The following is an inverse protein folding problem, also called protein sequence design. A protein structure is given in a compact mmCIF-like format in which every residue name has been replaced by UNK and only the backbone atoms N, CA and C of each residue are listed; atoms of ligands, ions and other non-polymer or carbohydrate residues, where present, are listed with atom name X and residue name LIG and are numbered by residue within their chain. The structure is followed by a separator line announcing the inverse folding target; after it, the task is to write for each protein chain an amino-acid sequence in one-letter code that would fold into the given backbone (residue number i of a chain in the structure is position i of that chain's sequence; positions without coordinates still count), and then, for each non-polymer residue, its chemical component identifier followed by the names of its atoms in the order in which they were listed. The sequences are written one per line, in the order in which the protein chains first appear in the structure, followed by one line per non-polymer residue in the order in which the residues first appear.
data_IF_432574107927
#
_entry.id   IF_432574107927
#
_cell.length_a   1.000
_cell.length_b   1.000
_cell.length_c   1.000
_cell.angle_alpha   90.00
_cell.angle_beta   90.00
_cell.angle_gamma   90.00
#
_symmetry.space_group_name_H-M   'P 1'
#
loop_
_entity.id
_entity.type
_entity.pdbx_description
1 polymer ?
#
# COMPACT_ATOMS: atom_id res chain seq x y z
N UNK A 1 -10.76 -4.31 -9.80
CA UNK A 1 -10.21 -3.45 -8.69
C UNK A 1 -10.87 -3.61 -7.53
N UNK A 2 -9.78 -4.41 -5.98
CA UNK A 2 -10.45 -4.40 -5.06
C UNK A 2 -10.24 -3.69 -4.06
N UNK A 3 -10.83 -3.33 -3.28
CA UNK A 3 -10.88 -2.08 -2.78
C UNK A 3 -11.02 -2.70 -0.88
N UNK A 4 -10.00 -2.74 -0.11
CA UNK A 4 -10.27 -2.84 1.32
C UNK A 4 -10.38 -1.86 2.28
N UNK A 5 -11.21 -1.76 3.09
CA UNK A 5 -11.75 -0.41 4.12
C UNK A 5 -11.97 -1.42 5.12
N UNK A 6 -11.87 -0.36 6.25
CA UNK A 6 -12.33 -0.96 7.53
C UNK A 6 -13.30 -0.41 8.14
N UNK A 7 -13.56 1.00 8.40
CA UNK A 7 -13.81 2.37 8.82
C UNK A 7 -15.30 2.15 8.27
N UNK A 8 -16.37 1.86 9.25
CA UNK A 8 -17.80 2.12 8.98
C UNK A 8 -18.40 3.10 8.36
N UNK A 9 -18.15 4.35 8.69
CA UNK A 9 -17.87 5.55 7.73
C UNK A 9 -18.17 5.85 6.33
N UNK A 10 -16.80 5.10 5.90
CA UNK A 10 -16.01 5.23 4.70
C UNK A 10 -17.19 4.00 3.97
N UNK A 11 -17.20 2.84 4.56
CA UNK A 11 -17.85 1.73 4.01
C UNK A 11 -19.53 2.36 3.52
N UNK A 12 -20.25 2.81 4.63
CA UNK A 12 -21.52 3.66 4.43
C UNK A 12 -21.38 4.65 3.39
N UNK A 13 -20.48 5.49 3.25
CA UNK A 13 -19.94 6.61 2.47
C UNK A 13 -19.91 5.45 0.96
N UNK A 14 -19.46 4.79 1.05
CA UNK A 14 -18.93 4.05 -0.47
C UNK A 14 -20.20 3.43 -0.90
N UNK A 15 -20.80 2.78 -0.01
CA UNK A 15 -22.12 1.74 -0.92
C UNK A 15 -22.86 3.30 -1.02
N UNK A 16 -23.24 4.10 -0.21
CA UNK A 16 -24.15 5.58 -0.83
C UNK A 16 -23.97 6.07 -2.04
N UNK A 17 -22.05 6.24 -2.40
CA UNK A 17 -21.42 6.45 -3.56
C UNK A 17 -21.98 5.74 -5.01
N UNK A 18 -22.20 4.49 -4.68
CA UNK A 18 -22.24 3.47 -5.56
C UNK A 18 -21.33 2.83 -5.81
N UNK A 19 -20.29 2.50 -5.09
CA UNK A 19 -19.17 1.66 -4.97
C UNK A 19 -19.01 0.71 -5.39
N UNK A 20 -19.92 -0.11 -4.82
CA UNK A 20 -19.82 -1.59 -4.98
C UNK A 20 -20.64 -2.00 -5.92
N UNK A 21 -21.23 -1.07 -6.60
CA UNK A 21 -22.25 -1.40 -8.04
C UNK A 21 -21.42 -1.15 -9.40
N UNK A 22 -20.39 -0.61 -8.60
CA UNK A 22 -19.13 -0.31 -10.23
C UNK A 22 -19.09 -1.77 -10.93
N UNK A 23 -19.02 -2.14 -12.45
CA UNK A 23 -18.33 -3.14 -12.97
C UNK A 23 -16.66 -3.61 -12.63
N UNK A 24 -16.29 -4.66 -12.42
CA UNK A 24 -15.34 -4.75 -11.77
C UNK A 24 -14.51 -4.31 -10.44
N UNK A 25 -15.69 -3.62 -9.70
CA UNK A 25 -15.34 -3.02 -8.12
C UNK A 25 -15.53 -4.07 -7.25
N UNK A 26 -14.94 -4.32 -6.55
CA UNK A 26 -14.78 -5.76 -5.13
C UNK A 26 -14.53 -4.82 -3.98
N UNK A 27 -15.62 -4.73 -3.41
CA UNK A 27 -15.61 -3.83 -1.83
C UNK A 27 -15.38 -5.09 -0.78
N UNK A 28 -14.08 -4.88 0.22
CA UNK A 28 -13.82 -6.20 1.32
C UNK A 28 -13.94 -4.80 2.13
N UNK A 29 -15.06 -5.40 3.67
CA UNK A 29 -14.75 -4.75 4.72
C UNK A 29 -14.38 -5.56 5.55
N UNK A 30 -13.51 -5.20 6.24
CA UNK A 30 -12.04 -5.32 7.31
C UNK A 30 -11.24 -4.43 7.63
N UNK A 31 -10.56 -5.33 8.33
CA UNK A 31 -9.10 -4.42 8.79
C UNK A 31 -7.99 -5.42 7.58
N UNK A 32 -6.77 -4.70 6.95
CA UNK A 32 -5.70 -5.33 5.70
C UNK A 32 -5.61 -6.75 6.27
N UNK A 33 -4.75 -6.26 7.55
CA UNK A 33 -4.47 -8.00 8.78
C UNK A 33 -5.09 -8.83 8.12
N UNK A 34 -6.91 -8.73 8.41
CA UNK A 34 -7.55 -9.86 8.26
C UNK A 34 -7.88 -10.06 6.84
N UNK A 35 -8.10 -9.51 6.03
CA UNK A 35 -8.68 -9.37 4.32
C UNK A 35 -7.51 -9.91 3.93
N UNK A 36 -5.80 -9.01 4.10
CA UNK A 36 -5.01 -9.58 3.14
C UNK A 36 -4.52 -11.13 3.04
N UNK A 37 -4.08 -11.55 4.07
CA UNK A 37 -3.64 -12.90 4.55
C UNK A 37 -4.16 -14.09 3.38
N UNK A 38 -5.71 -14.48 3.64
CA UNK A 38 -6.87 -15.12 2.67
C UNK A 38 -7.00 -15.01 1.18
N UNK A 39 -6.52 -13.56 0.86
CA UNK A 39 -5.72 -13.52 -0.28
C UNK A 39 -4.48 -13.90 -1.00
N UNK A 40 -3.47 -13.90 -0.12
CA UNK A 40 -2.50 -14.48 -0.62
C UNK A 40 -2.34 -15.93 -1.47
N UNK A 41 -1.85 -15.73 -2.47
CA UNK A 41 -1.53 -16.82 -3.02
C UNK A 41 -0.12 -16.84 -4.08
N UNK A 42 1.14 -17.53 -3.52
CA UNK A 42 2.53 -16.86 -4.01
C UNK A 42 2.51 -18.16 -5.35
N UNK A 43 1.30 -19.02 -5.78
CA UNK A 43 1.42 -19.67 -7.00
C UNK A 43 0.97 -19.02 -8.27
N UNK A 44 -0.45 -18.33 -7.82
CA UNK A 44 -1.20 -17.15 -8.43
C UNK A 44 -1.44 -16.22 -7.76
N UNK A 45 -0.57 -14.67 -7.85
CA UNK A 45 -0.66 -13.59 -6.70
C UNK A 45 -2.45 -13.34 -7.53
N UNK A 46 -2.95 -12.71 -6.91
CA UNK A 46 -4.05 -11.91 -7.31
C UNK A 46 -4.43 -10.64 -8.14
N UNK A 47 -3.02 -10.06 -8.15
CA UNK A 47 -3.15 -8.12 -8.64
C UNK A 47 -1.63 -8.78 -9.36
N UNK A 48 -1.53 -7.58 -10.10
CA UNK A 48 -1.17 -6.84 -10.98
C UNK A 48 -0.71 -5.63 -10.25
N UNK A 49 -1.36 -5.08 -9.84
CA UNK A 49 -1.34 -3.73 -9.00
C UNK A 49 -1.55 -3.69 -8.08
N UNK A 50 -0.84 -3.31 -7.00
CA UNK A 50 -1.03 -2.93 -5.31
C UNK A 50 -1.00 -1.82 -5.08
N UNK A 51 -1.98 -0.85 -4.26
CA UNK A 51 -1.80 0.60 -3.73
C UNK A 51 -2.31 0.34 -2.34
N UNK A 52 -1.24 0.78 -1.19
CA UNK A 52 -1.41 0.58 0.05
C UNK A 52 -1.48 2.36 0.54
N UNK A 53 -2.49 2.65 0.95
CA UNK A 53 -2.70 3.71 1.29
C UNK A 53 -3.51 3.84 3.25
N UNK A 54 -2.76 3.16 3.40
CA UNK A 54 -3.43 3.11 5.30
C UNK A 54 -2.84 3.74 6.11
N UNK A 55 -3.64 4.17 7.26
CA UNK A 55 -2.88 5.07 8.16
C UNK A 55 -2.15 3.75 9.14
N UNK A 56 -0.37 3.73 9.04
CA UNK A 56 0.53 2.49 9.67
C UNK A 56 0.48 3.75 10.63
N UNK A 57 0.61 3.02 11.77
CA UNK A 57 0.85 3.55 13.46
C UNK A 57 2.21 3.63 13.59
N UNK A 58 3.10 3.00 12.44
CA UNK A 58 4.77 2.83 12.42
C UNK A 58 4.98 2.21 11.29
N UNK A 59 6.75 1.53 11.40
CA UNK A 59 7.48 1.42 10.35
C UNK A 59 7.21 -0.24 10.31
N UNK A 60 6.89 -0.55 11.23
CA UNK A 60 7.23 -2.22 11.60
C UNK A 60 5.27 -2.70 11.08
N UNK A 61 4.17 -2.05 11.42
CA UNK A 61 3.20 -2.48 10.63
C UNK A 61 3.29 -2.37 8.85
N UNK A 62 3.84 -1.33 8.61
CA UNK A 62 3.70 -0.84 6.96
C UNK A 62 5.18 -2.56 6.29
N UNK A 63 6.08 -3.10 7.09
CA UNK A 63 6.81 -4.12 6.76
C UNK A 63 6.05 -5.18 6.83
N UNK A 64 5.17 -5.44 7.80
CA UNK A 64 3.97 -6.84 8.20
C UNK A 64 3.58 -6.42 7.00
N UNK A 65 2.53 -5.16 6.14
CA UNK A 65 2.30 -5.46 5.07
C UNK A 65 3.21 -5.71 3.71
N UNK A 66 4.57 -4.97 4.19
CA UNK A 66 5.18 -5.54 2.55
C UNK A 66 5.27 -6.97 2.58
N UNK A 67 5.17 -7.63 3.87
CA UNK A 67 5.85 -9.04 3.73
C UNK A 67 4.64 -9.95 2.95
N UNK A 68 3.17 -9.98 3.21
CA UNK A 68 2.28 -10.25 2.19
C UNK A 68 2.58 -9.95 0.78
N UNK A 69 3.26 -8.74 0.11
CA UNK A 69 3.22 -8.50 -1.80
C UNK A 69 3.70 -10.01 -2.55
N UNK A 70 4.52 -10.69 -1.68
CA UNK A 70 4.78 -12.06 -3.05
C UNK A 70 3.72 -12.81 -3.16
N UNK A 71 2.61 -12.78 -2.03
CA UNK A 71 1.66 -13.70 -2.26
C UNK A 71 0.37 -12.74 -3.03
N UNK A 72 0.57 -11.39 -2.83
CA UNK A 72 -0.80 -10.51 -3.70
C UNK A 72 -0.26 -10.01 -4.59
N UNK A 73 1.20 -9.62 -5.16
CA UNK A 73 1.56 -9.07 -6.34
C UNK A 73 2.18 -10.12 -7.46
N UNK A 74 1.43 -10.21 -8.86
CA UNK A 74 1.84 -10.87 -9.81
C UNK A 74 3.26 -10.74 -10.12
N UNK A 75 3.83 -11.42 -10.90
CA UNK A 75 5.26 -11.16 -11.89
C UNK A 75 5.10 -10.08 -12.46
N UNK A 76 6.12 -9.08 -12.31
CA UNK A 76 5.99 -7.74 -13.09
C UNK A 76 5.10 -6.91 -12.65
N UNK A 77 4.45 -6.96 -11.66
CA UNK A 77 2.94 -5.96 -11.46
C UNK A 77 4.17 -5.08 -10.11
N UNK A 78 3.29 -4.05 -10.24
CA UNK A 78 3.77 -2.67 -9.67
C UNK A 78 2.99 -2.57 -8.49
N UNK A 79 3.90 -1.57 -7.21
CA UNK A 79 3.38 -1.76 -6.14
C UNK A 79 3.74 -0.43 -5.65
N UNK A 80 2.89 0.48 -5.13
CA UNK A 80 2.91 1.58 -4.58
C UNK A 80 2.59 1.79 -3.25
N UNK A 81 2.40 3.20 -2.26
CA UNK A 81 1.96 2.96 -1.24
C UNK A 81 2.44 4.48 -0.50
N UNK A 82 1.26 4.67 0.35
CA UNK A 82 1.67 5.95 1.51
C UNK A 82 2.98 6.12 2.07
N UNK A 83 3.50 6.82 1.95
CA UNK A 83 5.00 7.28 2.29
C UNK A 83 4.96 8.23 3.26
N UNK A 84 4.67 7.95 4.76
CA UNK A 84 4.02 9.49 5.44
C UNK A 84 4.99 9.50 6.04
N UNK A 85 6.25 7.77 6.56
CA UNK A 85 7.08 8.09 8.18
C UNK A 85 7.88 9.15 8.01
N UNK A 86 8.14 9.63 9.14
CA UNK A 86 9.27 11.05 9.03
C UNK A 86 8.62 11.87 8.16
N UNK A 87 7.83 11.96 7.56
CA UNK A 87 7.53 13.23 6.74
C UNK A 87 7.87 14.46 7.07
N UNK A 88 7.92 14.75 8.51
CA UNK A 88 8.25 16.10 9.01
C UNK A 88 9.48 16.49 9.00
N UNK A 89 10.42 15.23 9.40
CA UNK A 89 11.70 15.56 8.89
C UNK A 89 12.62 14.44 7.44
N UNK A 90 13.40 15.73 6.43
CA UNK A 90 13.83 15.23 5.39
C UNK A 90 14.50 14.16 5.68
N UNK A 91 15.54 14.26 6.40
CA UNK A 91 16.78 13.19 7.28
C UNK A 91 16.16 12.31 7.13
N UNK A 92 15.93 12.21 8.82
CA UNK A 92 14.66 10.43 8.98
C UNK A 92 13.55 10.39 7.61
N UNK A 93 12.97 10.77 6.88
CA UNK A 93 12.40 10.54 5.70
C UNK A 93 13.17 9.85 4.92
N UNK A 94 14.39 10.32 4.22
CA UNK A 94 15.30 9.48 3.32
C UNK A 94 15.72 8.50 4.16
N UNK A 95 16.57 8.20 5.60
CA UNK A 95 16.43 6.82 6.12
C UNK A 95 15.40 5.87 6.01
N UNK A 96 13.99 6.30 6.11
CA UNK A 96 12.96 5.28 6.07
C UNK A 96 12.76 4.73 4.83
N UNK A 97 13.14 5.85 3.60
CA UNK A 97 12.91 5.27 2.13
C UNK A 97 14.00 4.64 1.92
N UNK A 98 15.06 4.16 2.22
CA UNK A 98 16.08 3.83 2.43
C UNK A 98 16.04 2.39 2.79
N UNK A 99 15.68 2.22 4.13
CA UNK A 99 15.07 0.82 4.98
C UNK A 99 13.73 0.07 3.96
N UNK A 100 12.88 1.26 3.69
CA UNK A 100 11.54 0.19 3.19
C UNK A 100 12.50 0.30 1.47
N UNK A 101 13.27 0.32 0.81
CA UNK A 101 13.86 -0.06 -0.18
C UNK A 101 14.81 -1.21 0.13
N UNK A 102 15.62 -1.38 1.13
CA UNK A 102 16.37 -2.39 1.41
C UNK A 102 15.01 -3.61 1.69
N UNK A 103 13.86 -3.20 2.79
CA UNK A 103 13.12 -4.85 2.98
C UNK A 103 12.51 -4.92 1.88
N UNK A 104 11.93 -4.72 0.99
CA UNK A 104 11.22 -4.55 -0.33
C UNK A 104 12.05 -5.21 -1.32
N UNK A 105 13.74 -5.26 -1.26
CA UNK A 105 14.58 -5.32 -2.30
C UNK A 105 14.81 -7.55 -1.80
N UNK A 106 14.87 -6.92 -0.23
CA UNK A 106 14.47 -8.50 0.19
C UNK A 106 12.61 -9.75 0.06
N UNK A 107 12.32 -8.81 -0.62
CA UNK A 107 10.98 -9.58 -1.22
C UNK A 107 10.79 -9.58 -2.50
N UNK A 108 12.38 -9.38 -3.01
CA UNK A 108 12.34 -9.36 -4.62
C UNK A 108 11.61 -8.21 -5.39
N UNK A 109 12.23 -7.31 -4.87
CA UNK A 109 10.73 -6.27 -5.99
C UNK A 109 12.10 -5.54 -5.89
N UNK A 110 11.66 -4.31 -6.89
CA UNK A 110 13.05 -3.44 -7.17
C UNK A 110 12.57 -2.27 -6.99
N UNK A 111 13.09 -0.90 -6.31
CA UNK A 111 11.86 -0.18 -5.59
C UNK A 111 12.80 1.24 -5.42
N UNK A 112 12.16 2.21 -6.52
CA UNK A 112 12.59 3.60 -6.38
C UNK A 112 11.55 4.75 -5.32
N UNK A 113 12.66 5.66 -4.82
CA UNK A 113 11.60 6.58 -4.35
C UNK A 113 11.93 8.30 -5.11
N UNK A 114 11.32 8.71 -5.77
CA UNK A 114 11.62 10.07 -6.49
C UNK A 114 11.18 11.22 -5.82
N UNK A 115 11.70 12.04 -5.42
CA UNK A 115 11.41 13.39 -4.96
C UNK A 115 10.51 14.05 -5.95
N UNK A 116 9.20 14.96 -4.76
CA UNK A 116 8.50 15.26 -5.72
C UNK A 116 8.16 17.05 -5.18
N UNK A 117 8.78 17.92 -6.21
CA UNK A 117 8.00 18.94 -5.99
C UNK A 117 6.83 19.74 -5.21
N UNK A 118 6.77 20.15 -3.96
CA UNK A 118 5.23 20.52 -3.12
C UNK A 118 5.99 22.21 -2.91
N UNK A 119 4.75 23.12 -3.51
CA UNK A 119 4.83 24.02 -3.51
C UNK A 119 4.82 24.67 -1.65
N UNK A 120 6.08 25.12 -1.73
CA UNK A 120 6.59 24.88 -0.57
C UNK A 120 7.58 24.09 0.28
N UNK A 121 7.84 23.09 -0.14
CA UNK A 121 8.60 22.12 0.33
C UNK A 121 8.62 20.90 -0.60
N UNK A 122 8.94 19.76 -0.24
CA UNK A 122 9.54 17.87 -0.96
C UNK A 122 8.93 17.63 -0.29
N UNK A 123 7.53 16.74 -0.64
CA UNK A 123 7.33 15.21 -0.37
C UNK A 123 8.08 13.98 -1.35
N UNK A 124 8.02 13.23 -1.33
CA UNK A 124 9.19 11.96 -1.43
C UNK A 124 8.27 11.22 -2.10
N UNK A 125 7.40 11.19 -3.63
CA UNK A 125 6.57 10.24 -3.66
C UNK A 125 7.29 8.80 -4.65
N UNK A 126 6.31 7.71 -4.16
CA UNK A 126 6.92 6.36 -4.29
C UNK A 126 6.33 5.45 -5.54
N UNK A 127 7.58 5.61 -6.83
CA UNK A 127 6.48 4.74 -7.74
C UNK A 127 6.91 3.23 -7.82
#
# INVERSE_FOLDING_TARGET
HTIVEAHPDVLARMEADGWAERPGVTVLAGTWQEVLPPLCDAASPPFDAVFFDTFAEGADELFRLHALLPGLLAKGGVYSYFNGIAAHDEFLHRVYCTAARHHLAGLGLSTRFEPVAVPGGLLTLTL
#
